data_IF_006134230515
#
_entry.id   IF_006134230515
#
_cell.length_a   1.000
_cell.length_b   1.000
_cell.length_c   1.000
_cell.angle_alpha   90.00
_cell.angle_beta   90.00
_cell.angle_gamma   90.00
#
_symmetry.space_group_name_H-M   'P 1'
#
loop_
_entity.id
_entity.type
_entity.pdbx_description
1 polymer ?
#
# COMPACT_ATOMS: atom_id res chain seq x y z
N UNK A 1 -3.80 -13.95 15.06
CA UNK A 1 -2.40 -14.06 14.31
C UNK A 1 -2.56 -12.83 13.72
N UNK A 2 -1.35 -12.13 13.31
CA UNK A 2 -1.31 -10.65 12.12
C UNK A 2 -0.12 -11.42 11.74
N UNK A 3 0.33 -10.93 10.25
CA UNK A 3 1.13 -11.39 8.93
C UNK A 3 1.56 -9.99 8.24
N UNK A 4 2.66 -9.86 7.78
CA UNK A 4 2.32 -8.57 7.02
C UNK A 4 3.31 -9.54 6.04
N UNK A 5 3.57 -8.82 5.01
CA UNK A 5 4.12 -8.72 3.18
C UNK A 5 4.26 -7.47 3.01
N UNK A 6 5.37 -7.36 2.18
CA UNK A 6 5.65 -6.47 0.87
C UNK A 6 4.62 -6.11 -0.01
N UNK A 7 5.20 -5.62 -1.52
CA UNK A 7 4.57 -5.28 -2.48
C UNK A 7 3.90 -6.65 -3.44
N UNK A 8 2.40 -7.14 -3.78
CA UNK A 8 2.18 -7.70 -4.59
C UNK A 8 2.41 -7.76 -5.92
N UNK A 9 1.70 -6.41 -6.50
CA UNK A 9 1.73 -6.20 -7.92
C UNK A 9 0.99 -7.29 -8.80
N UNK A 10 -0.26 -7.77 -8.18
CA UNK A 10 -0.88 -8.61 -8.58
C UNK A 10 -0.35 -10.24 -8.99
N UNK A 11 0.77 -10.39 -8.22
CA UNK A 11 1.44 -12.02 -7.77
C UNK A 11 1.03 -12.48 -6.28
N UNK A 12 0.09 -12.93 -6.56
CA UNK A 12 -0.25 -13.98 -5.24
C UNK A 12 -0.08 -15.22 -4.81
N UNK A 13 1.28 -15.64 -5.44
CA UNK A 13 1.79 -17.21 -5.69
C UNK A 13 2.33 -17.52 -4.48
N UNK A 14 2.94 -16.56 -3.53
CA UNK A 14 3.40 -16.28 -1.92
C UNK A 14 2.05 -16.73 -0.90
N UNK A 15 0.95 -16.40 -1.60
CA UNK A 15 -0.06 -17.39 -0.09
C UNK A 15 -0.68 -18.86 -1.02
N UNK A 16 -0.18 -19.14 -1.79
CA UNK A 16 0.00 -20.82 -2.08
C UNK A 16 0.29 -21.71 -0.58
N UNK A 17 -0.34 -22.31 -0.34
CA UNK A 17 0.20 -23.47 1.02
C UNK A 17 1.28 -23.84 0.70
N UNK A 18 2.26 -24.24 -0.27
CA UNK A 18 3.04 -24.53 -0.69
C UNK A 18 4.37 -23.26 -0.45
N UNK A 19 4.33 -22.13 -0.30
CA UNK A 19 4.73 -20.67 0.35
C UNK A 19 4.52 -20.44 1.56
N UNK A 20 3.32 -20.53 1.87
CA UNK A 20 3.00 -20.34 3.11
C UNK A 20 2.15 -21.61 3.64
N UNK A 21 3.01 -22.39 4.44
CA UNK A 21 1.98 -23.53 4.56
C UNK A 21 1.80 -23.18 6.17
N UNK A 22 2.27 -22.40 7.12
CA UNK A 22 1.41 -21.83 8.27
C UNK A 22 0.08 -21.57 8.28
N UNK A 23 -0.76 -20.81 7.02
CA UNK A 23 -1.73 -20.92 6.84
C UNK A 23 -2.71 -21.90 7.09
N UNK A 24 -2.19 -23.30 6.75
CA UNK A 24 -3.21 -24.61 7.28
C UNK A 24 -3.45 -24.15 8.60
N UNK A 25 -3.19 -23.86 9.50
CA UNK A 25 -3.70 -23.44 10.86
C UNK A 25 -4.26 -21.74 10.88
N UNK A 26 -5.06 -21.28 9.99
CA UNK A 26 -5.64 -19.62 9.67
C UNK A 26 -6.76 -19.69 9.91
N UNK A 27 -7.62 -18.79 10.26
CA UNK A 27 -8.91 -19.16 10.15
C UNK A 27 -9.37 -17.38 9.72
N UNK A 28 -9.95 -17.19 9.21
CA UNK A 28 -10.74 -15.76 8.75
C UNK A 28 -10.59 -14.39 9.99
N UNK A 29 -10.32 -15.02 11.25
CA UNK A 29 -9.75 -14.10 12.21
C UNK A 29 -8.62 -13.77 12.12
N UNK A 30 -7.87 -14.68 11.43
CA UNK A 30 -6.04 -14.15 11.19
C UNK A 30 -5.84 -13.27 9.89
N UNK A 31 -4.96 -12.52 10.34
CA UNK A 31 -4.55 -11.38 9.25
C UNK A 31 -3.75 -11.51 8.67
N UNK A 32 -3.53 -11.21 7.34
CA UNK A 32 -1.80 -10.93 6.09
C UNK A 32 -2.28 -9.53 5.75
N UNK A 33 -1.80 -8.59 6.07
CA UNK A 33 -1.27 -6.98 5.86
C UNK A 33 -0.37 -6.90 4.60
N UNK A 34 -0.81 -6.49 3.56
CA UNK A 34 0.13 -6.40 2.36
C UNK A 34 0.24 -4.92 2.45
N UNK A 35 1.67 -4.25 2.66
CA UNK A 35 2.75 -3.29 2.63
C UNK A 35 2.41 -2.32 0.85
N UNK A 36 0.83 -2.47 0.41
CA UNK A 36 0.98 -1.77 -0.99
C UNK A 36 1.34 -2.30 -2.32
N UNK A 37 1.20 -1.88 -3.29
CA UNK A 37 1.09 -2.44 -4.62
C UNK A 37 0.29 -3.91 -4.70
N UNK A 38 -0.90 -4.01 -4.58
CA UNK A 38 -1.87 -4.49 -4.24
C UNK A 38 -1.88 -5.22 -5.56
N UNK A 39 -2.49 -4.57 -5.84
CA UNK A 39 -2.70 -4.99 -7.95
C UNK A 39 -3.79 -6.06 -8.16
N UNK A 40 -4.73 -6.30 -7.07
CA UNK A 40 -5.69 -7.38 -6.90
C UNK A 40 -6.75 -6.18 -7.70
N UNK A 41 -6.78 -5.17 -7.63
CA UNK A 41 -7.97 -4.00 -8.06
C UNK A 41 -7.29 -3.58 -9.25
N UNK A 42 -7.20 -3.83 -10.41
CA UNK A 42 -6.36 -3.44 -11.52
C UNK A 42 -7.57 -2.88 -12.52
N UNK A 43 -8.85 -3.46 -13.14
CA UNK A 43 -9.44 -2.94 -14.14
C UNK A 43 -10.62 -2.12 -13.78
N UNK A 44 -11.13 -3.14 -12.47
CA UNK A 44 -12.33 -2.63 -11.69
C UNK A 44 -13.92 -3.00 -12.61
N UNK A 45 -13.63 -4.18 -12.97
CA UNK A 45 -14.79 -4.78 -13.67
C UNK A 45 -14.63 -6.32 -13.44
N UNK A 46 -15.26 -7.15 -14.20
CA UNK A 46 -15.04 -8.72 -13.72
C UNK A 46 -13.90 -9.74 -13.88
N UNK A 47 -12.86 -8.92 -14.95
CA UNK A 47 -11.72 -9.04 -14.91
C UNK A 47 -11.12 -9.43 -13.70
N UNK A 48 -11.22 -8.80 -12.42
CA UNK A 48 -10.39 -8.60 -11.27
C UNK A 48 -11.19 -9.93 -10.60
N UNK A 49 -12.80 -10.44 -10.38
CA UNK A 49 -13.16 -11.05 -9.93
C UNK A 49 -12.73 -12.22 -9.73
N UNK A 50 -12.11 -13.29 -10.86
CA UNK A 50 -11.49 -14.41 -10.54
C UNK A 50 -10.62 -14.16 -9.37
N UNK A 51 -9.24 -13.20 -9.36
CA UNK A 51 -8.42 -13.03 -8.85
C UNK A 51 -8.84 -12.93 -7.30
N UNK A 52 -10.34 -12.16 -6.92
CA UNK A 52 -10.47 -11.28 -5.95
C UNK A 52 -11.36 -12.51 -5.22
N UNK A 53 -11.99 -13.27 -5.83
CA UNK A 53 -13.21 -14.93 -5.69
C UNK A 53 -12.27 -15.81 -4.69
N UNK A 54 -10.87 -15.56 -5.74
CA UNK A 54 -9.44 -16.41 -5.36
C UNK A 54 -8.95 -16.01 -3.70
N UNK A 55 -8.53 -15.00 -3.66
CA UNK A 55 -8.43 -13.88 -2.58
C UNK A 55 -9.40 -14.47 -1.29
N UNK A 56 -10.20 -14.47 -1.72
CA UNK A 56 -11.49 -14.31 -0.71
C UNK A 56 -11.58 -15.62 0.00
N UNK A 57 -11.12 -16.02 -0.94
CA UNK A 57 -11.47 -18.00 -0.17
C UNK A 57 -10.15 -18.51 0.41
N UNK A 58 -8.80 -17.76 0.77
CA UNK A 58 -7.87 -17.57 1.56
C UNK A 58 -8.10 -17.85 2.76
N UNK A 59 -7.61 -18.65 3.53
CA UNK A 59 -8.38 -19.13 5.12
C UNK A 59 -8.13 -18.22 6.10
N UNK A 60 -7.53 -16.71 5.46
CA UNK A 60 -7.03 -15.53 6.55
C UNK A 60 -8.20 -14.37 5.94
N UNK A 61 -8.32 -13.42 6.84
CA UNK A 61 -8.43 -11.95 6.11
C UNK A 61 -7.16 -11.27 5.27
N UNK A 62 -7.54 -10.87 4.47
CA UNK A 62 -6.48 -10.27 3.36
C UNK A 62 -6.62 -8.56 3.63
N UNK A 63 -5.47 -7.53 4.17
CA UNK A 63 -6.43 -6.59 4.21
C UNK A 63 -4.89 -6.18 3.22
N UNK A 64 -4.97 -4.61 2.93
CA UNK A 64 -3.52 -4.09 2.63
C UNK A 64 -4.05 -2.39 2.66
N UNK A 65 -2.62 -1.46 2.40
CA UNK A 65 -2.54 0.10 2.21
C UNK A 65 -2.51 0.28 0.56
N UNK A 66 -3.07 0.80 0.21
CA UNK A 66 -2.61 1.25 -1.25
C UNK A 66 -0.99 1.71 -1.19
N UNK A 67 -0.49 1.73 -2.86
CA UNK A 67 0.35 1.97 -3.04
C UNK A 67 0.70 2.92 -4.25
N UNK A 68 1.81 3.25 -4.85
CA UNK A 68 1.69 3.61 -6.35
C UNK A 68 1.24 2.93 -7.52
N UNK A 69 1.10 1.75 -7.66
CA UNK A 69 0.54 0.89 -8.67
C UNK A 69 -0.82 -0.05 -7.84
N UNK A 70 -1.92 1.47 -8.32
CA UNK A 70 -3.08 0.86 -7.80
C UNK A 70 -4.45 1.51 -8.79
N UNK A 71 -5.47 1.16 -8.95
CA UNK A 71 -6.44 1.69 -9.40
C UNK A 71 -7.44 2.60 -8.99
N UNK A 72 -7.07 3.43 -8.57
CA UNK A 72 -7.85 4.38 -7.34
C UNK A 72 -8.88 4.69 -7.81
N UNK A 73 -9.76 4.90 -9.08
CA UNK A 73 -10.44 4.80 -9.58
C UNK A 73 -11.42 3.67 -9.80
N UNK A 74 -10.64 2.61 -9.65
CA UNK A 74 -11.68 1.49 -8.84
C UNK A 74 -11.84 1.30 -7.40
N UNK A 75 -11.02 0.98 -6.71
CA UNK A 75 -10.90 1.55 -5.27
C UNK A 75 -11.90 2.26 -4.53
N UNK A 76 -12.16 3.23 -4.78
CA UNK A 76 -13.04 4.10 -3.97
C UNK A 76 -14.45 4.37 -4.77
N UNK A 77 -15.18 3.04 -5.49
CA UNK A 77 -16.40 2.78 -5.82
C UNK A 77 -17.00 1.71 -4.85
N UNK A 78 -15.63 1.63 -3.93
CA UNK A 78 -15.72 0.28 -3.06
C UNK A 78 -16.60 0.42 -1.76
N UNK A 79 -17.74 -0.09 -1.62
CA UNK A 79 -18.19 0.66 0.08
C UNK A 79 -17.27 0.89 0.96
N UNK A 80 -17.24 2.30 1.41
CA UNK A 80 -16.83 2.49 2.84
C UNK A 80 -17.59 1.50 4.23
N UNK A 81 -16.64 0.86 4.85
CA UNK A 81 -17.57 0.02 5.80
C UNK A 81 -16.11 0.57 7.29
N UNK A 82 -16.88 0.07 8.51
CA UNK A 82 -16.03 0.27 10.23
C UNK A 82 -15.35 -0.86 10.12
N UNK A 83 -14.10 -1.17 10.33
CA UNK A 83 -13.18 -2.33 10.25
C UNK A 83 -12.14 -1.91 11.42
N UNK A 84 -12.61 -3.05 12.84
CA UNK A 84 -11.07 -2.87 14.05
C UNK A 84 -10.86 -1.34 14.14
N UNK A 85 -12.09 -0.44 14.69
CA UNK A 85 -11.95 0.58 14.82
C UNK A 85 -11.27 1.92 13.59
N UNK A 86 -10.79 1.34 12.45
CA UNK A 86 -10.38 1.72 11.59
C UNK A 86 -11.58 1.86 10.20
N UNK A 87 -11.53 2.77 8.95
CA UNK A 87 -11.90 2.71 7.52
C UNK A 87 -11.44 1.91 6.65
N UNK A 88 -11.86 1.18 6.16
CA UNK A 88 -11.60 0.22 5.19
C UNK A 88 -12.47 0.29 3.97
N UNK A 89 -12.07 0.20 2.41
CA UNK A 89 -12.96 -0.23 1.43
C UNK A 89 -13.17 -1.57 1.69
N UNK A 90 -14.39 -2.07 1.54
CA UNK A 90 -14.52 -3.58 1.26
C UNK A 90 -14.95 -4.12 0.36
N UNK A 91 -13.43 -4.79 -0.60
CA UNK A 91 -13.78 -5.10 -1.56
C UNK A 91 -14.04 -6.71 -2.09
N UNK A 92 -14.17 -7.43 -0.84
CA UNK A 92 -14.74 -8.72 -0.74
C UNK A 92 -14.98 -9.04 1.03
N UNK A 93 -15.81 -9.21 1.11
CA UNK A 93 -16.34 -10.03 2.76
C UNK A 93 -14.42 -9.70 3.45
N UNK A 94 -13.72 -10.52 3.06
CA UNK A 94 -12.59 -10.69 3.70
C UNK A 94 -11.05 -10.50 3.16
N UNK A 95 -11.49 -9.41 1.90
CA UNK A 95 -10.65 -8.38 1.31
C UNK A 95 -10.55 -7.56 1.36
N UNK A 96 -9.72 -6.35 1.81
CA UNK A 96 -9.63 -4.90 2.19
C UNK A 96 -8.79 -4.18 2.12
N UNK A 97 -9.15 -2.80 1.83
CA UNK A 97 -8.36 -1.81 1.73
C UNK A 97 -8.57 -0.96 2.68
N UNK A 98 -7.22 -1.12 3.60
CA UNK A 98 -6.75 -0.17 4.75
C UNK A 98 -6.48 1.27 3.94
N UNK A 99 -8.01 1.80 4.30
CA UNK A 99 -7.86 3.67 4.19
C UNK A 99 -6.64 4.27 5.23
N UNK A 100 -6.15 5.32 4.16
CA UNK A 100 -4.99 5.75 4.89
C UNK A 100 -5.63 6.92 5.89
N UNK A 101 -4.30 6.94 6.44
CA UNK A 101 -4.55 7.69 8.40
C UNK A 101 -5.16 7.11 9.48
N UNK A 102 -5.24 5.81 9.10
CA UNK A 102 -6.64 4.91 10.49
C UNK A 102 -5.90 4.54 10.91
N UNK A 103 -5.57 3.99 12.61
CA UNK A 103 -5.80 3.20 13.12
C UNK A 103 -6.33 1.79 13.52
N UNK A 104 -6.24 0.68 13.40
CA UNK A 104 -6.81 -0.64 14.08
C UNK A 104 -6.29 -0.96 14.85
N UNK A 105 -7.65 -1.52 16.08
CA UNK A 105 -7.06 -2.57 16.81
C UNK A 105 -6.83 -3.96 16.24
N UNK A 106 -5.96 -4.34 16.45
CA UNK A 106 -5.91 -5.77 15.89
C UNK A 106 -4.92 -6.66 17.01
N UNK A 107 -5.95 -7.88 17.90
CA UNK A 107 -4.79 -8.74 18.90
C UNK A 107 -4.68 -7.59 20.29
N UNK A 108 -5.45 -6.45 20.07
CA UNK A 108 -5.33 -5.81 21.25
C UNK A 108 -3.73 -4.86 20.79
N UNK A 109 -3.43 -4.85 19.88
CA UNK A 109 -2.36 -3.94 19.57
C UNK A 109 -2.71 -2.62 18.20
N UNK A 110 -2.41 -1.41 18.49
CA UNK A 110 -2.48 -0.44 17.32
C UNK A 110 -1.92 -0.53 16.30
N UNK A 111 -2.35 -0.97 15.18
CA UNK A 111 -1.76 -0.59 14.04
C UNK A 111 -2.02 0.70 13.06
N UNK A 112 -1.34 1.61 13.01
CA UNK A 112 -1.54 2.69 12.43
C UNK A 112 -0.89 2.22 10.27
N UNK A 113 -1.73 2.79 9.87
CA UNK A 113 -1.98 2.18 8.38
C UNK A 113 -1.77 3.73 7.57
N UNK A 114 -0.85 3.84 6.72
CA UNK A 114 -0.80 5.23 5.92
C UNK A 114 -0.14 4.45 4.11
N UNK A 115 -0.96 4.64 2.96
CA UNK A 115 -0.43 4.13 2.03
C UNK A 115 -0.03 5.05 1.00
N UNK A 116 0.52 4.67 -0.47
CA UNK A 116 0.85 5.53 -0.98
C UNK A 116 2.51 6.07 -1.68
N UNK A 117 2.89 6.33 -2.12
CA UNK A 117 4.52 6.43 -2.83
C UNK A 117 4.16 7.27 -3.69
N UNK A 118 5.14 7.96 -4.38
CA UNK A 118 5.24 8.60 -5.15
C UNK A 118 6.18 8.02 -6.61
N UNK A 119 5.66 7.78 -7.45
CA UNK A 119 6.15 7.22 -8.96
C UNK A 119 7.67 8.03 -9.12
N UNK A 120 8.08 6.60 -9.77
CA UNK A 120 10.09 6.60 -10.38
C UNK A 120 9.47 6.98 -11.75
N UNK A 121 8.72 6.06 -12.35
CA UNK A 121 8.80 6.07 -13.96
C UNK A 121 7.94 7.13 -14.52
N UNK A 122 7.96 8.30 -14.26
CA UNK A 122 7.30 9.24 -14.75
C UNK A 122 8.12 10.11 -15.08
N UNK A 123 9.57 9.65 -15.12
CA UNK A 123 10.64 11.20 -15.85
C UNK A 123 9.81 11.45 -17.28
N UNK A 124 9.66 10.61 -18.60
CA UNK A 124 8.76 11.79 -19.42
C UNK A 124 7.65 12.42 -19.72
N UNK A 125 7.16 11.77 -18.45
CA UNK A 125 6.28 12.83 -17.84
C UNK A 125 5.13 12.09 -17.70
N UNK A 126 3.63 12.31 -17.72
CA UNK A 126 2.23 11.81 -17.41
C UNK A 126 1.20 12.25 -18.44
N UNK A 127 1.17 11.49 -19.56
CA UNK A 127 0.26 11.96 -20.58
C UNK A 127 -1.26 11.31 -19.98
N UNK A 128 -2.17 12.57 -20.74
CA UNK A 128 -3.44 13.26 -20.62
C UNK A 128 -4.21 12.24 -21.40
N UNK A 129 -5.02 11.49 -21.25
CA UNK A 129 -5.61 10.38 -22.55
C UNK A 129 -6.57 11.81 -23.39
N UNK A 130 -6.94 12.37 -22.96
CA UNK A 130 -8.06 13.28 -23.62
C UNK A 130 -7.23 14.51 -24.33
N UNK A 131 -5.78 15.00 -23.63
CA UNK A 131 -4.80 16.13 -24.52
C UNK A 131 -4.93 15.77 -26.03
N UNK A 132 -5.36 16.94 -27.07
CA UNK A 132 -5.33 16.90 -28.69
C UNK A 132 -4.08 15.94 -29.30
N UNK A 133 -2.89 16.38 -28.71
CA UNK A 133 -1.40 15.93 -28.98
C UNK A 133 -1.35 14.37 -28.29
N UNK A 134 -2.50 13.53 -27.55
CA UNK A 134 -2.22 12.29 -26.93
C UNK A 134 -1.24 11.25 -28.10
N UNK A 135 -2.16 11.19 -28.56
CA UNK A 135 -1.56 10.52 -30.15
C UNK A 135 -0.50 10.01 -30.29
N UNK A 136 0.08 11.22 -30.28
CA UNK A 136 1.46 11.80 -31.34
C UNK A 136 2.21 11.91 -30.03
N UNK A 137 1.98 12.02 -28.47
CA UNK A 137 3.34 11.99 -27.52
C UNK A 137 3.16 10.90 -27.27
N UNK A 138 2.47 9.47 -27.20
CA UNK A 138 1.93 8.39 -26.73
C UNK A 138 3.07 7.52 -28.20
N UNK A 139 2.80 7.76 -29.49
CA UNK A 139 3.79 7.37 -30.14
C UNK A 139 5.32 7.44 -30.68
N UNK A 140 5.32 9.12 -29.84
CA UNK A 140 6.40 9.23 -29.80
C UNK A 140 7.68 8.51 -28.72
N UNK A 141 6.65 8.14 -27.62
CA UNK A 141 7.47 7.76 -26.27
C UNK A 141 7.08 6.16 -26.53
N UNK A 142 6.73 5.77 -27.15
CA UNK A 142 6.60 4.14 -27.63
C UNK A 142 7.81 3.56 -28.37
N UNK A 143 8.66 4.65 -29.09
CA UNK A 143 9.11 4.55 -30.00
C UNK A 143 10.95 5.13 -29.05
N UNK A 144 11.24 5.59 -27.91
CA UNK A 144 12.11 5.77 -27.53
C UNK A 144 12.37 4.53 -26.46
N UNK A 145 13.79 4.20 -26.72
CA UNK A 145 14.12 3.36 -25.77
C UNK A 145 14.28 3.60 -24.26
N UNK A 146 13.33 2.63 -23.38
CA UNK A 146 13.22 2.30 -22.31
C UNK A 146 12.72 4.07 -21.39
N UNK A 147 11.40 4.53 -22.28
CA UNK A 147 10.83 5.68 -21.86
C UNK A 147 9.89 4.99 -20.51
N UNK A 148 9.98 6.38 -20.09
CA UNK A 148 8.96 5.98 -18.17
C UNK A 148 8.46 7.07 -18.17
N UNK A 149 7.26 6.58 -18.76
CA UNK A 149 5.79 7.66 -18.93
C UNK A 149 4.99 6.42 -18.18
N UNK A 150 3.45 7.28 -17.70
CA UNK A 150 2.37 6.63 -17.10
C UNK A 150 1.38 7.75 -18.18
N UNK A 151 0.26 6.88 -17.76
CA UNK A 151 -0.82 7.42 -18.82
C UNK A 151 -2.39 7.82 -17.30
N UNK A 152 -2.54 8.92 -17.68
CA UNK A 152 -3.42 9.07 -15.80
C UNK A 152 -4.80 8.35 -16.54
N UNK A 153 -5.24 7.78 -15.25
CA UNK A 153 -6.56 7.35 -14.95
C UNK A 153 -6.42 5.72 -15.68
N UNK A 154 -5.32 5.46 -16.14
CA UNK A 154 -5.35 4.01 -16.86
C UNK A 154 -3.91 3.17 -15.97
N UNK A 155 -2.30 4.13 -15.91
CA UNK A 155 -1.44 3.65 -15.11
C UNK A 155 -1.08 4.58 -14.32
N UNK A 156 -1.39 5.41 -13.94
CA UNK A 156 -1.21 6.50 -12.93
C UNK A 156 -2.49 7.41 -12.71
N UNK A 157 -2.18 7.43 -11.26
CA UNK A 157 -3.43 8.13 -10.63
C UNK A 157 -2.79 9.40 -9.67
N UNK A 158 -3.11 11.09 -9.55
CA UNK A 158 -2.95 11.61 -8.55
C UNK A 158 -2.92 11.54 -7.38
N UNK A 159 -3.75 10.68 -7.15
CA UNK A 159 -4.59 9.55 -5.83
C UNK A 159 -2.99 8.92 -5.21
N UNK A 160 -2.19 8.90 -6.07
CA UNK A 160 -0.65 7.47 -5.40
C UNK A 160 -0.55 8.28 -3.79
N UNK A 161 -0.63 10.02 -4.14
CA UNK A 161 -0.27 10.66 -2.53
C UNK A 161 -1.59 11.04 -1.95
N UNK A 162 -1.28 10.88 -0.42
CA UNK A 162 -2.77 11.69 -0.13
C UNK A 162 -2.92 12.98 -0.22
N UNK A 163 -4.43 13.17 -0.15
CA UNK A 163 -4.88 14.41 -0.11
C UNK A 163 -5.09 15.12 1.31
N UNK A 164 -4.89 16.38 1.19
CA UNK A 164 -4.65 17.38 2.29
C UNK A 164 -5.97 16.81 3.83
N UNK A 165 -6.88 16.19 3.40
CA UNK A 165 -7.96 15.59 4.32
C UNK A 165 -7.50 13.89 4.75
N UNK A 166 -7.00 13.61 4.12
CA UNK A 166 -6.08 12.19 4.53
C UNK A 166 -4.74 12.81 5.78
N UNK A 167 -4.23 13.61 5.25
CA UNK A 167 -3.45 14.11 6.17
C UNK A 167 -3.69 14.52 7.46
N UNK A 168 -4.82 15.40 7.55
CA UNK A 168 -5.64 15.62 8.47
C UNK A 168 -5.80 14.86 9.23
N UNK A 169 -6.75 13.37 8.69
CA UNK A 169 -7.29 12.66 9.14
C UNK A 169 -6.12 11.73 10.09
N UNK A 170 -5.23 11.75 9.66
CA UNK A 170 -3.60 11.00 10.08
C UNK A 170 -3.69 11.84 11.22
N UNK A 171 -2.95 13.19 10.83
CA UNK A 171 -2.89 13.43 12.34
C UNK A 171 -3.91 13.42 13.50
N UNK A 172 -5.36 13.82 13.36
CA UNK A 172 -6.11 13.47 14.17
C UNK A 172 -6.55 12.25 15.06
N UNK A 173 -6.43 11.33 13.94
CA UNK A 173 -6.48 9.69 14.51
C UNK A 173 -5.06 9.40 15.70
N UNK A 174 -4.15 9.75 15.49
CA UNK A 174 -2.54 9.74 15.74
C UNK A 174 -2.56 10.96 17.50
N UNK A 175 -3.35 12.08 17.22
CA UNK A 175 -3.44 12.72 18.32
C UNK A 175 -4.27 12.25 19.20
N UNK A 176 -5.41 11.34 19.17
CA UNK A 176 -6.63 10.73 19.43
C UNK A 176 -6.06 10.19 20.53
N UNK A 177 -4.66 9.08 19.93
CA UNK A 177 -4.21 8.21 20.84
C UNK A 177 -2.52 8.70 21.79
N UNK A 178 -2.24 9.85 21.15
CA UNK A 178 -1.33 11.08 21.83
C UNK A 178 0.32 9.76 21.02
N UNK A 179 -0.48 10.03 19.81
CA UNK A 179 0.95 9.50 19.32
C UNK A 179 1.53 7.94 19.45
N UNK A 180 0.75 7.31 20.20
CA UNK A 180 1.35 5.55 20.54
C UNK A 180 0.16 4.93 20.00
N UNK A 181 1.44 3.99 19.29
CA UNK A 181 0.83 2.74 18.32
C UNK A 181 1.67 1.55 18.35
N UNK A 182 1.81 0.51 18.13
CA UNK A 182 2.48 -0.79 18.39
C UNK A 182 3.11 -1.18 17.26
N UNK A 183 2.38 -0.88 15.65
CA UNK A 183 2.91 -0.89 14.84
C UNK A 183 2.51 0.02 14.06
N UNK A 184 3.49 0.03 12.70
CA UNK A 184 3.57 1.13 11.49
C UNK A 184 3.19 0.69 10.49
N UNK A 185 2.40 0.34 9.33
CA UNK A 185 2.47 -0.29 8.31
C UNK A 185 2.59 0.84 7.21
N UNK A 186 3.29 1.26 6.46
CA UNK A 186 2.88 2.28 5.46
C UNK A 186 3.44 1.10 3.67
N UNK A 187 3.43 2.11 2.90
CA UNK A 187 3.70 1.82 1.23
C UNK A 187 5.29 2.11 1.46
N UNK A 188 5.32 3.43 0.88
CA UNK A 188 6.97 3.90 1.76
C UNK A 188 7.41 4.35 2.45
N UNK A 189 8.80 4.75 2.70
CA UNK A 189 9.31 5.63 3.99
C UNK A 189 9.17 6.73 4.90
N UNK A 190 9.97 6.67 6.05
CA UNK A 190 10.14 8.59 5.94
C UNK A 190 11.38 8.88 5.34
N UNK A 191 11.26 9.78 4.89
CA UNK A 191 12.24 11.37 4.35
C UNK A 191 13.56 10.10 4.46
N UNK A 192 13.98 10.41 5.98
CA UNK A 192 15.42 9.93 6.39
C UNK A 192 15.77 8.42 5.81
N UNK A 193 14.69 7.77 5.84
CA UNK A 193 15.35 6.27 5.15
C UNK A 193 14.77 6.27 3.51
N UNK A 194 14.01 6.92 3.25
CA UNK A 194 13.93 6.56 1.59
C UNK A 194 15.30 7.62 1.10
N UNK A 195 15.30 8.05 1.87
CA UNK A 195 17.08 8.87 1.44
C UNK A 195 18.41 7.71 0.80
N UNK A 196 18.32 7.11 1.93
CA UNK A 196 19.62 6.58 2.23
C UNK A 196 19.86 5.18 1.15
N UNK A 197 19.30 4.88 -0.17
CA UNK A 197 19.21 3.74 -0.56
C UNK A 197 19.52 3.68 -2.07
N UNK A 198 18.80 5.11 -2.64
CA UNK A 198 18.84 4.81 -4.02
C UNK A 198 18.90 6.28 -4.97
N UNK A 199 19.62 5.76 -6.41
CA UNK A 199 19.45 7.59 -7.16
C UNK A 199 17.76 7.58 -7.54
N UNK A 200 17.25 7.41 -7.06
CA UNK A 200 15.16 7.91 -7.28
C UNK A 200 14.84 8.32 -5.94
N UNK A 201 15.55 8.61 -4.99
CA UNK A 201 14.87 9.12 -3.92
C UNK A 201 14.78 10.24 -3.29
N UNK A 202 13.48 11.03 -4.09
CA UNK A 202 13.51 12.25 -3.62
C UNK A 202 12.21 12.54 -2.26
N UNK A 203 12.59 13.73 -1.53
CA UNK A 203 11.68 13.56 -0.40
C UNK A 203 10.82 14.50 -1.17
N UNK A 204 9.55 14.03 -0.61
CA UNK A 204 8.03 14.29 -1.08
C UNK A 204 7.20 14.18 0.10
N UNK A 205 6.17 15.60 -0.26
CA UNK A 205 4.73 15.46 0.95
C UNK A 205 4.81 14.11 1.77
N UNK A 206 5.12 12.95 1.36
CA UNK A 206 4.40 11.90 1.95
C UNK A 206 5.23 11.48 2.82
N UNK A 207 6.75 11.56 2.03
CA UNK A 207 7.64 11.22 2.78
C UNK A 207 7.83 11.61 4.21
N UNK A 208 7.87 12.93 3.57
CA UNK A 208 7.79 14.35 5.15
C UNK A 208 6.63 13.94 6.24
N UNK A 209 5.76 13.81 5.56
CA UNK A 209 4.59 13.31 6.28
C UNK A 209 5.01 11.80 7.55
N UNK A 210 5.38 11.22 6.81
CA UNK A 210 6.33 10.12 7.88
C UNK A 210 7.56 10.55 8.68
N UNK A 211 8.34 11.30 8.14
CA UNK A 211 9.12 12.04 9.04
C UNK A 211 8.51 12.32 10.47
N UNK A 212 7.79 13.16 10.52
CA UNK A 212 6.94 13.53 11.21
C UNK A 212 6.21 12.46 12.22
N UNK A 213 5.70 11.48 11.45
CA UNK A 213 5.49 10.93 12.48
C UNK A 213 6.23 9.51 13.05
N UNK A 214 7.80 9.58 12.13
CA UNK A 214 9.09 8.75 13.03
C UNK A 214 9.46 9.45 14.18
N UNK A 215 9.35 11.09 14.24
CA UNK A 215 9.46 11.66 15.34
C UNK A 215 9.15 11.65 15.97
N UNK A 216 7.61 11.41 15.98
CA UNK A 216 6.35 11.98 17.25
C UNK A 216 6.02 10.86 17.86
N UNK A 217 5.77 9.40 16.81
CA UNK A 217 5.28 8.14 17.23
C UNK A 217 5.92 7.20 18.58
N UNK A 218 5.51 6.89 18.91
CA UNK A 218 5.81 5.87 20.11
C UNK A 218 5.15 4.82 19.38
N UNK A 219 6.29 3.93 18.69
CA UNK A 219 6.14 2.49 18.30
C UNK A 219 6.84 1.41 18.77
N UNK A 220 6.65 -0.33 17.94
CA UNK A 220 7.55 -0.54 18.74
C UNK A 220 8.40 -1.42 17.17
N UNK A 221 7.40 -1.30 15.78
CA UNK A 221 7.88 -1.86 14.34
C UNK A 221 7.12 -0.70 13.67
N UNK A 222 7.73 -1.12 12.48
CA UNK A 222 7.40 -0.05 11.30
C UNK A 222 7.62 -1.03 10.10
N UNK A 223 6.90 -1.53 9.47
CA UNK A 223 6.84 -2.19 8.38
C UNK A 223 6.44 -1.80 6.91
N UNK A 224 7.20 -1.50 6.06
CA UNK A 224 7.39 -1.10 4.52
C UNK A 224 7.61 -1.88 3.21
N UNK A 225 6.84 -1.08 2.04
CA UNK A 225 7.27 -1.77 0.84
C UNK A 225 8.10 -0.76 -0.22
N UNK A 226 7.75 -0.85 -1.18
CA UNK A 226 8.04 0.11 -2.66
C UNK A 226 9.33 -0.03 -2.79
N UNK A 227 10.37 -0.37 -2.18
CA UNK A 227 11.68 -0.49 -2.54
C UNK A 227 11.82 -1.95 -3.25
N UNK A 228 11.47 -3.05 -3.04
CA UNK A 228 11.66 -4.21 -3.48
C UNK A 228 12.88 -5.17 -2.95
N UNK A 229 13.02 -5.10 -1.79
CA UNK A 229 13.97 -5.81 -1.14
C UNK A 229 13.23 -6.25 0.60
N UNK A 230 13.94 -6.88 0.97
CA UNK A 230 13.71 -7.76 2.15
C UNK A 230 15.35 -7.24 3.22
N UNK A 231 14.74 -6.14 4.42
CA UNK A 231 15.86 -5.81 4.95
C UNK A 231 15.11 -5.27 6.16
N UNK A 232 15.98 -5.38 7.23
CA UNK A 232 16.51 -4.68 8.83
C UNK A 232 17.15 -3.50 8.08
N UNK A 233 15.97 -2.21 8.12
CA UNK A 233 17.13 -0.91 8.09
C UNK A 233 17.79 -0.60 9.41
N UNK A 234 16.92 -0.82 10.54
CA UNK A 234 17.42 -0.69 11.64
C UNK A 234 16.54 -1.30 12.70
N UNK A 235 16.72 -1.14 14.15
CA UNK A 235 16.01 -2.38 15.14
C UNK A 235 14.44 -2.59 14.83
N UNK A 236 13.79 -1.22 14.30
CA UNK A 236 12.33 -0.96 14.27
C UNK A 236 11.67 -1.04 12.77
N UNK A 237 12.47 -0.48 11.84
CA UNK A 237 12.68 -0.33 10.15
C UNK A 237 12.91 -1.35 9.22
N UNK A 238 11.81 -2.04 8.83
CA UNK A 238 11.76 -3.26 8.05
C UNK A 238 10.90 -2.70 6.94
N UNK A 239 11.80 -3.52 5.71
CA UNK A 239 11.27 -3.24 4.23
C UNK A 239 11.40 -4.68 4.05
N UNK A 240 9.75 -4.55 3.79
CA UNK A 240 9.29 -6.30 3.07
C UNK A 240 9.02 -5.78 1.38
N UNK A 241 9.84 -7.24 0.48
CA UNK A 241 8.94 -7.43 -0.49
C UNK A 241 8.28 -8.45 -0.42
N UNK A 242 8.74 -9.99 -0.52
CA UNK A 242 8.48 -10.87 -0.93
C UNK A 242 8.29 -11.59 0.43
N UNK A 243 8.77 -11.62 1.41
CA UNK A 243 8.65 -11.97 2.90
C UNK A 243 7.53 -12.19 3.20
N UNK A 244 6.59 -13.08 4.21
CA UNK A 244 6.06 -12.93 4.76
C UNK A 244 6.39 -12.85 6.27
N UNK A 245 6.21 -11.85 6.79
CA UNK A 245 6.80 -11.81 8.78
C UNK A 245 5.36 -12.15 9.59
N UNK A 246 5.68 -13.03 10.56
CA UNK A 246 4.58 -12.87 11.52
C UNK A 246 5.06 -11.77 12.31
N UNK A 247 3.73 -10.87 13.15
CA UNK A 247 4.29 -9.60 13.83
C UNK A 247 3.62 -9.56 15.00
N UNK A 248 2.54 -11.11 15.62
CA UNK A 248 1.55 -11.50 16.53
C UNK A 248 1.75 -12.68 16.59
#
# INVERSE_FOLDING_TARGET
MVFVTGDLHGNFERFKPKYFPEQARMTKQDIMICAGDFGGVWFGDSRDDETLDWLEHLPFTLAFVCGNHENYDALERYSVAEWHGGKVHRVRPHVLHLMRGQIFELESYRFFTMGGAKSHDIEDGILEPDAPDFERRLTMLQRKPRARYRVNHISWWAQELPSDEEYAEARRNLDAVGWAVDYIITHCAPTSIALMGSRHNEADRLTDFLQEVRERAKYHYWLFGHYHDNKAIDEKHILLWEQIVRVI
#
